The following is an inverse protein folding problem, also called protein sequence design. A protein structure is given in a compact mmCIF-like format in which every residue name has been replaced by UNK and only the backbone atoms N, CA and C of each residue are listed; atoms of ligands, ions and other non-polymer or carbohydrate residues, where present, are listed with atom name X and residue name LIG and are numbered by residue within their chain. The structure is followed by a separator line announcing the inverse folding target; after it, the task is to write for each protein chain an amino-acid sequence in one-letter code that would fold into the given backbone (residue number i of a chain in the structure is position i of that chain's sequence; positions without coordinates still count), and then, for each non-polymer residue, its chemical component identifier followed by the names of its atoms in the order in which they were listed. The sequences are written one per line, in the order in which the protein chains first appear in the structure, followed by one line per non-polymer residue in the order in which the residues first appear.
data_IF_272313302650
#
_entry.id   IF_272313302650
#
_cell.length_a   1.000
_cell.length_b   1.000
_cell.length_c   1.000
_cell.angle_alpha   90.00
_cell.angle_beta   90.00
_cell.angle_gamma   90.00
#
_symmetry.space_group_name_H-M   'P 1'
#
loop_
_entity.id
_entity.type
_entity.pdbx_description
1 polymer ?
#
# COMPACT_ATOMS: atom_id res chain seq x y z
N UNK A 1 -0.80 7.10 -0.87
CA UNK A 1 -0.99 5.81 -1.77
C UNK A 1 -1.00 4.52 -0.23
N UNK A 2 -1.63 3.38 -0.62
CA UNK A 2 -1.66 2.48 0.47
C UNK A 2 -1.24 1.16 -0.74
N UNK A 3 -0.23 1.04 -0.49
CA UNK A 3 1.01 -0.20 -1.38
C UNK A 3 0.59 -1.90 -0.55
N UNK A 4 -0.03 -2.61 -1.20
CA UNK A 4 0.73 -4.33 -0.67
C UNK A 4 1.74 -4.69 -1.07
N UNK A 5 2.01 -5.30 -0.13
CA UNK A 5 3.28 -6.65 -0.50
C UNK A 5 2.93 -8.00 -0.04
N UNK A 6 3.51 -8.96 -0.87
CA UNK A 6 3.55 -9.86 -0.46
C UNK A 6 5.12 -10.68 -0.37
N UNK A 7 5.06 -12.14 0.42
CA UNK A 7 6.47 -12.84 0.45
C UNK A 7 6.47 -13.48 -1.09
N UNK A 8 7.35 -14.24 -1.10
CA UNK A 8 8.02 -14.60 -2.42
C UNK A 8 7.53 -16.37 -2.51
N UNK A 9 6.42 -16.89 -1.01
CA UNK A 9 6.18 -17.86 -2.20
C UNK A 9 4.75 -17.60 -2.86
N UNK A 10 4.54 -18.65 -3.41
CA UNK A 10 3.52 -18.32 -5.10
C UNK A 10 2.70 -18.48 -4.37
N UNK A 11 1.58 -17.47 -4.76
CA UNK A 11 0.31 -17.73 -4.34
C UNK A 11 -0.53 -18.50 -5.29
N UNK A 12 -1.69 -19.47 -5.99
CA UNK A 12 -2.49 -20.34 -6.03
C UNK A 12 -3.69 -20.28 -5.66
N UNK A 13 -4.13 -19.23 -5.90
CA UNK A 13 -5.70 -18.98 -5.32
C UNK A 13 -6.92 -19.41 -6.33
N UNK A 14 -8.07 -19.48 -6.37
CA UNK A 14 -9.33 -20.03 -7.16
C UNK A 14 -9.94 -18.15 -7.27
N UNK A 15 -11.15 -18.43 -8.32
CA UNK A 15 -11.47 -17.17 -8.73
C UNK A 15 -11.01 -16.21 -9.09
N UNK A 16 -11.15 -14.43 -8.06
CA UNK A 16 -10.71 -13.30 -8.99
C UNK A 16 -9.10 -13.03 -8.12
N UNK A 17 -8.70 -13.99 -6.83
CA UNK A 17 -7.27 -13.60 -6.70
C UNK A 17 -6.61 -14.89 -7.18
N UNK A 18 -5.73 -15.17 -8.05
CA UNK A 18 -4.67 -15.96 -8.87
C UNK A 18 -3.27 -16.01 -8.38
N UNK A 19 -2.79 -14.90 -8.17
CA UNK A 19 -1.72 -14.63 -7.80
C UNK A 19 -0.92 -13.84 -6.78
N UNK A 20 0.57 -13.52 -6.80
CA UNK A 20 0.69 -12.39 -5.77
C UNK A 20 0.37 -11.01 -5.95
N UNK A 21 0.36 -10.83 -7.51
CA UNK A 21 0.14 -9.46 -7.86
C UNK A 21 -1.37 -9.41 -7.39
N UNK A 22 -2.17 -9.99 -7.53
CA UNK A 22 -3.97 -9.84 -6.91
C UNK A 22 -4.08 -9.54 -5.85
N UNK A 23 -3.09 -10.82 -4.79
CA UNK A 23 -3.27 -10.44 -3.11
C UNK A 23 -2.40 -9.29 -3.24
N UNK A 24 -1.36 -8.37 -3.32
CA UNK A 24 -1.12 -7.67 -2.72
C UNK A 24 -2.20 -6.14 -3.03
N UNK A 25 -2.47 -6.31 -4.35
CA UNK A 25 -3.91 -5.15 -4.62
C UNK A 25 -4.94 -5.33 -3.69
N UNK A 26 -4.97 -6.53 -3.35
CA UNK A 26 -6.20 -7.27 -2.28
C UNK A 26 -5.83 -6.07 -1.11
N UNK A 27 -4.82 -6.91 -0.49
CA UNK A 27 -3.95 -6.28 0.85
C UNK A 27 -4.44 -4.90 0.60
N UNK A 28 -4.14 -3.68 -0.35
CA UNK A 28 -3.92 -2.48 -0.50
C UNK A 28 -5.29 -1.99 -0.53
N UNK A 29 -6.17 -2.28 -0.97
CA UNK A 29 -7.55 -2.35 -0.91
C UNK A 29 -8.42 -2.53 0.41
N UNK A 30 -8.23 -3.38 0.73
CA UNK A 30 -8.35 -3.70 1.88
C UNK A 30 -8.56 -2.50 2.98
N UNK A 31 -7.05 -2.39 3.36
CA UNK A 31 -6.92 -0.79 3.87
C UNK A 31 -7.46 0.17 3.75
N UNK A 32 -7.38 0.68 2.16
CA UNK A 32 -8.02 2.00 1.88
C UNK A 32 -9.61 2.00 2.16
N UNK A 33 -10.51 0.78 1.92
CA UNK A 33 -11.60 0.49 2.72
C UNK A 33 -11.80 0.62 4.32
N UNK A 34 -10.85 0.52 4.90
CA UNK A 34 -11.15 0.53 6.49
C UNK A 34 -10.56 1.90 6.68
N UNK A 35 -9.81 2.84 6.05
CA UNK A 35 -9.38 3.42 6.40
C UNK A 35 -10.73 4.74 5.61
N UNK A 36 -11.45 4.61 4.61
CA UNK A 36 -12.72 4.99 4.30
C UNK A 36 -13.76 5.07 5.30
N UNK A 37 -14.12 3.97 5.81
CA UNK A 37 -15.38 3.52 6.34
C UNK A 37 -15.08 3.91 7.61
N UNK A 38 -14.22 3.64 8.49
CA UNK A 38 -14.14 3.37 10.31
C UNK A 38 -13.38 4.70 10.51
N UNK A 39 -12.13 5.33 9.69
CA UNK A 39 -11.75 6.85 9.78
C UNK A 39 -12.08 7.70 9.03
N UNK A 40 -13.42 7.40 8.02
CA UNK A 40 -13.45 8.85 7.19
C UNK A 40 -12.78 9.35 6.21
N UNK A 41 -11.39 9.01 6.08
CA UNK A 41 -10.28 9.50 4.99
C UNK A 41 -11.37 9.71 3.62
N UNK A 42 -11.15 10.78 2.97
CA UNK A 42 -11.57 11.01 1.40
C UNK A 42 -11.56 10.17 0.37
N UNK A 43 -12.12 9.36 -0.22
CA UNK A 43 -11.52 8.19 -1.04
C UNK A 43 -10.84 9.15 -2.20
N UNK A 44 -11.19 10.12 -2.46
CA UNK A 44 -11.07 10.51 -3.69
C UNK A 44 -9.10 11.32 -3.67
N UNK A 45 -8.97 11.03 -2.04
CA UNK A 45 -7.26 11.45 -2.13
C UNK A 45 -6.56 10.11 -1.87
N UNK A 46 -7.03 8.95 -2.20
CA UNK A 46 -6.36 7.53 -1.77
C UNK A 46 -6.04 7.28 -3.08
N UNK A 47 -5.08 6.69 -3.28
CA UNK A 47 -4.49 5.28 -4.03
C UNK A 47 -4.25 3.63 -3.33
N UNK A 48 -4.85 2.76 -4.12
CA UNK A 48 -4.38 1.75 -3.72
C UNK A 48 -3.47 0.78 -4.71
N UNK A 49 -2.17 -0.01 -4.66
CA UNK A 49 -1.41 0.15 -5.35
C UNK A 49 -1.03 -1.58 -4.66
N UNK A 50 -0.26 -2.22 -5.90
CA UNK A 50 -0.02 -3.85 -5.31
C UNK A 50 1.53 -3.76 -5.87
N UNK A 51 2.34 -4.38 -5.19
CA UNK A 51 3.58 -4.51 -5.46
C UNK A 51 3.80 -6.03 -5.97
N UNK A 52 3.56 -7.17 -5.67
CA UNK A 52 3.78 -7.92 -5.32
C UNK A 52 4.52 -8.75 -4.54
N UNK A 53 5.50 -9.38 -5.34
CA UNK A 53 6.61 -10.07 -3.93
C UNK A 53 8.13 -9.39 -4.16
N UNK A 54 7.82 -8.02 -5.48
CA UNK A 54 9.19 -7.78 -5.64
C UNK A 54 9.59 -6.69 -5.30
N UNK A 55 9.03 -6.29 -3.73
CA UNK A 55 10.07 -5.31 -3.15
C UNK A 55 9.80 -6.01 -1.85
N UNK A 56 11.09 -6.78 -1.43
CA UNK A 56 11.01 -7.61 -0.34
C UNK A 56 11.74 -6.64 0.75
N UNK A 57 11.78 -6.76 1.62
CA UNK A 57 12.28 -5.83 3.32
C UNK A 57 13.04 -6.90 3.90
N UNK A 58 12.91 -8.35 3.18
CA UNK A 58 13.50 -9.30 4.29
C UNK A 58 13.63 -10.94 3.45
N UNK A 59 14.43 -11.39 3.97
CA UNK A 59 14.70 -12.42 3.16
C UNK A 59 13.78 -13.57 3.17
N UNK A 60 13.50 -14.05 1.71
CA UNK A 60 12.22 -14.90 1.82
C UNK A 60 12.24 -16.10 1.96
N UNK A 61 13.56 -17.05 2.69
CA UNK A 61 13.94 -17.79 2.56
C UNK A 61 13.46 -18.34 4.23
N UNK A 62 13.65 -17.69 5.19
CA UNK A 62 13.02 -17.73 6.35
C UNK A 62 11.50 -17.44 6.47
N UNK A 63 10.57 -17.94 7.93
CA UNK A 63 9.28 -17.50 7.84
C UNK A 63 9.65 -16.24 8.82
N UNK A 64 10.49 -15.98 9.43
CA UNK A 64 10.37 -14.37 9.83
C UNK A 64 10.83 -13.23 8.92
N UNK A 65 11.55 -13.67 7.79
CA UNK A 65 11.50 -12.68 6.66
C UNK A 65 10.40 -12.86 5.35
N UNK A 66 9.53 -13.57 5.56
CA UNK A 66 8.42 -13.83 4.69
C UNK A 66 6.99 -12.88 5.23
N UNK A 67 7.41 -13.25 6.84
CA UNK A 67 6.36 -12.17 7.66
C UNK A 67 6.48 -11.05 7.62
N UNK A 68 7.52 -10.47 7.57
CA UNK A 68 8.22 -9.32 7.50
C UNK A 68 7.71 -9.11 5.70
N UNK A 69 7.86 -9.80 4.64
CA UNK A 69 7.21 -8.79 3.45
C UNK A 69 5.88 -9.09 3.03
N UNK A 70 4.75 -9.80 4.10
CA UNK A 70 3.62 -9.63 3.93
C UNK A 70 3.05 -8.35 4.31
N UNK A 71 2.99 -6.78 3.92
CA UNK A 71 2.65 -6.24 4.44
C UNK A 71 2.33 -5.20 4.13
N UNK A 72 1.56 -3.95 4.57
CA UNK A 72 1.11 -3.10 3.73
C UNK A 72 1.61 -2.02 4.07
N UNK A 73 1.97 -0.97 3.12
CA UNK A 73 2.92 0.30 3.45
C UNK A 73 1.94 1.60 3.50
N UNK A 74 1.59 2.26 3.78
CA UNK A 74 0.77 4.01 3.41
C UNK A 74 1.91 4.61 3.04
N UNK A 75 2.08 5.28 2.28
CA UNK A 75 2.93 6.24 1.65
C UNK A 75 2.18 7.77 1.44
N UNK A 76 2.17 8.64 2.15
CA UNK A 76 1.61 9.77 2.40
C UNK A 76 2.48 10.49 1.59
N UNK A 77 1.85 11.33 0.38
CA UNK A 77 2.59 12.47 -0.13
C UNK A 77 2.11 13.48 -0.27
N UNK A 78 3.14 14.90 -0.15
CA UNK A 78 2.72 16.34 0.19
C UNK A 78 1.64 16.19 -0.75
N UNK A 79 0.27 17.30 -0.88
CA UNK A 79 -0.11 17.88 -1.87
C UNK A 79 0.70 19.02 -2.51
N UNK A 80 0.70 18.72 -3.97
CA UNK A 80 2.21 19.82 -4.16
C UNK A 80 1.78 21.43 -3.96
N UNK A 81 0.42 21.49 -4.11
CA UNK A 81 -0.17 22.97 -4.27
C UNK A 81 -0.07 23.08 -2.67
N UNK A 82 -0.29 22.85 -1.80
CA UNK A 82 -0.08 23.14 -0.42
C UNK A 82 1.24 23.52 -0.43
N UNK A 83 1.92 22.62 -0.39
CA UNK A 83 3.40 22.85 -0.50
C UNK A 83 3.64 24.12 -0.93
N UNK A 84 3.31 24.40 -2.49
CA UNK A 84 3.70 25.82 -2.88
C UNK A 84 2.93 26.96 -2.34
N UNK A 85 2.03 27.23 -1.67
CA UNK A 85 1.42 27.74 -0.59
C UNK A 85 1.96 28.49 0.43
N UNK A 86 2.54 27.05 1.14
CA UNK A 86 3.57 27.33 1.93
C UNK A 86 4.58 28.68 2.09
N UNK A 87 5.49 27.86 0.63
CA UNK A 87 6.42 28.70 0.19
C UNK A 87 6.06 29.89 -0.06
N UNK A 88 4.75 30.24 -0.50
CA UNK A 88 3.96 31.26 -1.59
C UNK A 88 3.77 32.22 0.02
N UNK A 89 4.07 31.83 1.12
CA UNK A 89 3.56 32.52 2.24
C UNK A 89 3.90 33.74 2.90
N UNK A 90 3.14 34.78 2.66
CA UNK A 90 4.05 35.78 3.41
C UNK A 90 4.63 36.08 4.92
N UNK A 91 5.77 36.32 4.96
CA UNK A 91 6.44 36.16 6.36
C UNK A 91 6.38 36.99 7.26
N UNK A 92 4.89 37.31 7.57
CA UNK A 92 4.42 38.21 8.68
C UNK A 92 3.35 37.61 9.43
#
# INVERSE_FOLDING_TARGET
MVEGHTDGVPFSGSGVISDNWDLSVLRATTVVRLLQTKYGLDPAKMVAAGRGEYKPVADNANREGRAANRRTRIVVLPQLDQFFKLLERPKN
#
